data_IF_315869448777
#
_entry.id   IF_315869448777
#
_cell.length_a   1.000
_cell.length_b   1.000
_cell.length_c   1.000
_cell.angle_alpha   90.00
_cell.angle_beta   90.00
_cell.angle_gamma   90.00
#
_symmetry.space_group_name_H-M   'P 1'
#
loop_
_entity.id
_entity.type
_entity.pdbx_description
1 polymer ?
#
# COMPACT_ATOMS: atom_id res chain seq x y z
N UNK A 1 -48.21 -46.48 -49.81
CA UNK A 1 -47.72 -45.39 -51.09
C UNK A 1 -46.74 -44.88 -49.53
N UNK A 2 -45.46 -45.16 -49.94
CA UNK A 2 -44.20 -44.07 -49.50
C UNK A 2 -44.26 -42.70 -50.58
N UNK A 3 -43.91 -41.85 -50.15
CA UNK A 3 -42.35 -41.43 -50.27
C UNK A 3 -42.14 -40.37 -48.60
N UNK A 4 -40.49 -41.19 -48.19
CA UNK A 4 -39.59 -39.98 -48.74
C UNK A 4 -39.12 -39.03 -48.12
N UNK A 5 -37.92 -38.61 -47.25
CA UNK A 5 -37.45 -37.66 -46.92
C UNK A 5 -36.47 -38.04 -46.17
N UNK A 6 -35.29 -38.14 -46.43
CA UNK A 6 -34.24 -36.99 -46.30
C UNK A 6 -33.32 -36.95 -44.92
N UNK A 7 -32.61 -37.66 -44.50
CA UNK A 7 -30.96 -37.41 -44.37
C UNK A 7 -30.10 -36.82 -43.35
N UNK A 8 -28.80 -36.94 -43.30
CA UNK A 8 -27.79 -36.89 -42.64
C UNK A 8 -27.81 -36.80 -40.67
N UNK A 9 -27.11 -37.39 -40.19
CA UNK A 9 -25.35 -36.82 -40.21
C UNK A 9 -24.75 -37.76 -39.47
N UNK A 10 -23.18 -39.05 -39.55
CA UNK A 10 -22.39 -39.01 -38.97
C UNK A 10 -21.88 -38.34 -38.34
N UNK A 11 -22.07 -38.60 -36.56
CA UNK A 11 -20.50 -37.94 -36.02
C UNK A 11 -20.37 -38.61 -34.91
N UNK A 12 -18.50 -38.73 -35.31
CA UNK A 12 -17.53 -39.69 -34.12
C UNK A 12 -17.67 -39.68 -33.30
N UNK A 13 -17.36 -40.49 -32.71
CA UNK A 13 -17.19 -40.80 -31.27
C UNK A 13 -15.65 -40.34 -31.22
N UNK A 14 -15.61 -39.89 -30.47
CA UNK A 14 -14.03 -39.28 -29.95
C UNK A 14 -13.73 -39.73 -28.73
N UNK A 15 -12.64 -40.91 -28.44
CA UNK A 15 -12.11 -41.96 -27.77
C UNK A 15 -11.84 -40.69 -26.39
N UNK A 16 -11.96 -40.99 -25.55
CA UNK A 16 -11.09 -39.96 -23.96
C UNK A 16 -10.11 -40.80 -23.86
N UNK A 17 -8.96 -39.68 -23.89
CA UNK A 17 -7.66 -40.74 -23.16
C UNK A 17 -7.81 -40.10 -21.85
N UNK A 18 -6.56 -41.76 -21.19
CA UNK A 18 -7.09 -42.04 -19.57
C UNK A 18 -5.98 -40.49 -19.00
N UNK A 19 -6.59 -40.53 -17.60
CA UNK A 19 -6.00 -39.64 -16.69
C UNK A 19 -4.77 -39.89 -16.27
N UNK A 20 -3.69 -39.08 -16.28
CA UNK A 20 -2.24 -39.01 -15.97
C UNK A 20 -2.21 -39.48 -14.39
N UNK A 21 -1.77 -39.92 -13.43
CA UNK A 21 -1.00 -40.04 -12.16
C UNK A 21 -1.00 -38.83 -11.69
N UNK A 22 -1.48 -38.47 -10.40
CA UNK A 22 -1.04 -37.63 -9.63
C UNK A 22 0.54 -37.69 -9.48
N UNK A 23 1.06 -36.61 -9.13
CA UNK A 23 2.51 -36.30 -8.64
C UNK A 23 2.99 -35.81 -7.75
N UNK A 24 4.14 -36.27 -6.99
CA UNK A 24 3.67 -36.47 -5.26
C UNK A 24 3.89 -34.51 -4.84
N UNK A 25 3.04 -34.29 -4.24
CA UNK A 25 2.63 -32.64 -3.32
C UNK A 25 4.27 -32.23 -3.18
N UNK A 26 4.62 -31.61 -3.89
CA UNK A 26 6.14 -30.27 -3.04
C UNK A 26 5.42 -29.84 -1.73
N UNK A 27 6.26 -30.03 -0.85
CA UNK A 27 6.03 -29.45 0.33
C UNK A 27 6.00 -28.02 0.39
N UNK A 28 4.45 -27.16 0.00
CA UNK A 28 5.50 -25.57 0.23
C UNK A 28 6.27 -25.37 1.41
N UNK A 29 6.78 -24.66 1.35
CA UNK A 29 8.00 -23.79 2.46
C UNK A 29 7.20 -22.74 2.90
N UNK A 30 6.75 -22.67 4.12
CA UNK A 30 6.09 -21.34 4.54
C UNK A 30 6.54 -20.03 3.61
N UNK A 31 5.68 -18.97 3.63
CA UNK A 31 6.17 -17.63 2.79
C UNK A 31 7.28 -16.79 3.28
N UNK A 32 8.13 -16.71 3.26
CA UNK A 32 8.92 -15.93 4.22
C UNK A 32 8.08 -14.39 4.86
N UNK A 33 8.48 -14.63 6.26
CA UNK A 33 7.85 -13.44 6.67
C UNK A 33 7.99 -12.27 6.20
N UNK A 34 7.51 -10.93 5.44
CA UNK A 34 7.91 -9.87 5.28
C UNK A 34 8.99 -9.53 4.52
N UNK A 35 9.05 -10.39 3.42
CA UNK A 35 10.07 -9.67 2.49
C UNK A 35 9.50 -8.85 1.40
N UNK A 36 9.91 -7.32 1.64
CA UNK A 36 9.54 -6.59 0.33
C UNK A 36 9.64 -6.97 -1.11
N UNK A 37 8.13 -6.76 -1.90
CA UNK A 37 8.33 -7.14 -2.92
C UNK A 37 9.02 -5.88 -3.86
N UNK A 38 10.38 -5.77 -4.24
CA UNK A 38 11.19 -4.91 -4.29
C UNK A 38 12.55 -4.26 -3.74
N UNK A 39 13.26 -4.84 -2.75
CA UNK A 39 13.92 -3.90 -2.21
C UNK A 39 15.30 -4.62 -2.10
N UNK A 40 15.61 -5.16 -3.52
CA UNK A 40 16.58 -5.58 -4.24
C UNK A 40 17.47 -5.27 -4.76
N UNK A 41 18.04 -3.92 -4.55
CA UNK A 41 19.32 -3.66 -5.00
C UNK A 41 19.71 -2.01 -4.85
N UNK A 42 18.43 -1.26 -5.31
CA UNK A 42 18.78 0.88 -4.52
C UNK A 42 18.38 0.88 -3.19
N UNK A 43 17.77 0.25 -2.55
CA UNK A 43 17.64 0.80 -1.21
C UNK A 43 19.05 0.74 -0.32
N UNK A 44 19.92 -0.83 -0.79
CA UNK A 44 21.00 -1.04 -0.01
C UNK A 44 22.04 0.13 -0.36
N UNK A 45 21.72 1.65 -1.42
CA UNK A 45 22.92 2.15 -1.46
C UNK A 45 22.85 3.60 -0.34
N UNK A 46 21.80 3.34 0.15
CA UNK A 46 21.76 4.40 1.02
C UNK A 46 21.12 3.76 2.49
N UNK A 47 21.34 3.80 3.61
CA UNK A 47 21.63 3.97 4.90
C UNK A 47 20.96 4.84 5.43
N UNK A 48 20.13 4.60 6.23
CA UNK A 48 19.16 5.26 7.20
C UNK A 48 20.09 6.45 8.23
N UNK A 49 19.57 6.99 8.94
CA UNK A 49 20.66 7.39 9.84
C UNK A 49 20.38 6.29 11.00
N UNK A 50 21.00 6.83 12.19
CA UNK A 50 20.91 5.83 13.31
C UNK A 50 19.99 7.03 14.34
N UNK A 51 18.80 6.37 14.69
CA UNK A 51 18.02 7.01 15.17
C UNK A 51 17.70 6.65 16.63
N UNK A 52 18.40 8.15 17.70
CA UNK A 52 17.90 7.78 19.48
C UNK A 52 16.45 6.78 19.68
N UNK A 53 15.57 7.51 18.75
CA UNK A 53 14.32 6.55 19.10
C UNK A 53 13.28 6.96 18.50
N UNK A 54 12.31 6.12 18.29
CA UNK A 54 10.97 6.17 17.12
C UNK A 54 10.45 7.83 16.67
N UNK A 55 10.64 8.52 18.25
CA UNK A 55 10.17 9.93 17.99
C UNK A 55 11.25 10.40 17.10
N UNK A 56 12.49 10.29 17.19
CA UNK A 56 13.35 11.02 16.54
C UNK A 56 13.08 10.81 14.94
N UNK A 57 12.88 9.44 14.70
CA UNK A 57 12.85 8.78 13.55
C UNK A 57 11.34 9.30 12.69
N UNK A 58 10.34 9.38 13.17
CA UNK A 58 9.10 10.22 12.55
C UNK A 58 9.53 11.77 12.32
N UNK A 59 10.00 12.65 13.03
CA UNK A 59 10.26 14.02 13.15
C UNK A 59 11.62 14.06 11.94
N UNK A 60 12.57 12.80 11.95
CA UNK A 60 13.77 12.79 10.38
C UNK A 60 12.42 12.74 9.19
N UNK A 61 11.54 11.49 8.98
CA UNK A 61 11.63 11.32 7.91
C UNK A 61 9.85 12.57 7.64
N UNK A 62 9.43 13.04 8.70
CA UNK A 62 8.65 14.12 8.71
C UNK A 62 9.34 15.69 7.85
N UNK A 63 10.46 15.82 8.28
CA UNK A 63 11.18 16.53 7.74
C UNK A 63 11.49 16.87 6.01
N UNK A 64 11.13 15.18 5.48
CA UNK A 64 12.04 14.97 4.69
C UNK A 64 10.78 15.07 3.50
N UNK A 65 9.20 14.59 3.79
CA UNK A 65 8.25 15.22 3.35
C UNK A 65 8.20 16.00 2.01
N UNK A 66 8.94 17.14 2.01
CA UNK A 66 8.32 18.52 1.33
C UNK A 66 9.76 17.75 0.62
N UNK A 67 10.56 17.29 0.62
CA UNK A 67 11.59 16.86 -0.21
C UNK A 67 11.73 16.13 -1.61
N UNK A 68 11.71 16.44 -2.68
CA UNK A 68 11.39 16.08 -4.24
C UNK A 68 12.54 15.14 -4.94
N UNK A 69 13.51 15.21 -3.81
CA UNK A 69 14.81 14.79 -4.12
C UNK A 69 14.78 13.57 -3.35
N UNK A 70 14.01 13.49 -1.97
CA UNK A 70 14.14 12.12 -1.15
C UNK A 70 13.20 10.86 -1.88
N UNK A 71 13.62 10.58 -3.12
CA UNK A 71 13.10 9.35 -3.39
C UNK A 71 13.95 8.98 -3.82
N UNK A 72 13.44 7.30 -3.88
CA UNK A 72 13.89 6.10 -5.51
C UNK A 72 12.92 5.54 -6.07
N UNK A 73 13.38 4.48 -6.75
CA UNK A 73 12.29 3.84 -7.90
C UNK A 73 12.62 2.21 -7.52
N UNK A 74 11.62 1.70 -8.17
CA UNK A 74 11.26 0.65 -8.19
C UNK A 74 10.96 -0.23 -9.27
N UNK A 75 10.80 -1.43 -9.94
CA UNK A 75 10.17 -1.95 -11.77
C UNK A 75 11.50 -2.28 -12.48
N UNK A 76 12.61 -2.09 -11.62
CA UNK A 76 13.99 -2.42 -12.49
C UNK A 76 13.68 -0.83 -13.77
N UNK A 77 14.79 -0.68 -14.73
CA UNK A 77 15.22 -0.09 -15.67
C UNK A 77 14.01 0.49 -16.85
N UNK A 78 13.33 -0.90 -16.62
CA UNK A 78 12.30 -0.74 -17.90
C UNK A 78 11.24 -0.10 -17.69
N UNK A 79 10.35 -0.14 -16.69
CA UNK A 79 9.28 0.15 -15.91
C UNK A 79 9.73 0.85 -13.93
N UNK A 80 10.36 1.75 -14.41
CA UNK A 80 11.08 2.52 -12.91
C UNK A 80 9.30 3.23 -12.45
N UNK A 81 9.27 3.23 -10.98
CA UNK A 81 8.13 3.47 -10.75
C UNK A 81 8.59 4.58 -9.39
N UNK A 82 7.87 5.35 -9.00
CA UNK A 82 8.86 6.45 -7.80
C UNK A 82 8.56 5.32 -6.67
N UNK A 83 9.46 5.77 -5.44
CA UNK A 83 9.18 4.90 -4.18
C UNK A 83 9.37 5.81 -3.36
N UNK A 84 8.46 6.84 -2.67
CA UNK A 84 8.20 7.49 -1.89
C UNK A 84 9.06 7.75 -0.64
N UNK A 85 10.04 7.54 -0.12
CA UNK A 85 10.67 6.90 0.74
C UNK A 85 10.57 7.62 2.09
N UNK A 86 10.17 8.91 2.28
CA UNK A 86 9.29 9.78 3.45
C UNK A 86 8.10 9.09 3.82
N UNK A 87 7.52 8.86 2.80
CA UNK A 87 5.96 8.56 3.60
C UNK A 87 5.91 7.00 3.29
N UNK A 88 6.78 6.04 2.90
CA UNK A 88 6.45 4.46 3.33
C UNK A 88 7.00 4.38 4.36
N UNK A 89 8.45 4.69 4.90
CA UNK A 89 8.88 4.68 6.13
C UNK A 89 7.92 5.43 7.11
N UNK A 90 7.33 6.59 7.39
CA UNK A 90 6.73 6.85 8.20
C UNK A 90 4.80 6.35 8.49
N UNK A 91 4.66 5.50 6.94
CA UNK A 91 3.42 4.35 7.20
C UNK A 91 3.76 3.41 7.87
N UNK A 92 5.28 3.02 7.88
CA UNK A 92 5.56 1.27 8.70
C UNK A 92 6.12 1.39 10.01
N UNK A 93 5.91 2.77 10.00
CA UNK A 93 6.25 3.31 12.01
C UNK A 93 5.32 3.16 12.72
N UNK A 94 3.89 3.29 11.35
CA UNK A 94 2.63 3.36 11.75
C UNK A 94 1.89 4.24 13.13
N UNK A 95 1.06 3.77 13.89
CA UNK A 95 0.74 4.64 15.22
C UNK A 95 0.69 6.11 15.39
N UNK A 96 2.67 5.71 15.86
CA UNK A 96 3.63 6.75 16.18
C UNK A 96 3.66 7.97 15.83
N UNK A 97 3.21 7.74 14.01
CA UNK A 97 3.41 8.85 13.49
C UNK A 97 2.71 9.71 13.00
N UNK A 98 1.25 8.99 13.51
CA UNK A 98 -0.13 9.96 13.10
C UNK A 98 -0.30 11.41 13.32
N UNK A 99 0.04 11.88 14.44
CA UNK A 99 0.19 12.79 14.88
C UNK A 99 0.65 13.88 14.59
N UNK A 100 1.88 13.70 14.27
CA UNK A 100 2.69 14.61 13.41
C UNK A 100 2.23 14.96 11.59
N UNK A 101 1.64 13.67 11.15
CA UNK A 101 1.00 13.11 9.71
C UNK A 101 -0.08 14.52 9.58
N UNK A 102 -0.91 14.45 10.73
CA UNK A 102 -2.30 15.20 10.90
C UNK A 102 -2.04 16.62 11.37
N UNK A 103 -0.58 16.87 11.82
CA UNK A 103 -0.59 17.96 11.53
C UNK A 103 0.06 19.28 10.53
N UNK A 104 0.18 17.83 9.55
CA UNK A 104 0.40 18.63 8.15
C UNK A 104 -0.55 18.69 6.90
N UNK A 105 -1.77 17.82 7.73
CA UNK A 105 -2.88 18.37 6.51
C UNK A 105 -3.55 19.44 6.17
N UNK A 106 -2.67 20.40 6.96
CA UNK A 106 -2.66 22.25 6.38
C UNK A 106 -2.09 22.28 5.87
N UNK A 107 -0.52 21.45 5.69
CA UNK A 107 -0.02 21.89 4.47
C UNK A 107 0.08 22.90 2.90
N UNK A 108 0.43 23.86 2.41
CA UNK A 108 0.31 24.50 1.09
C UNK A 108 1.02 23.70 0.07
N UNK A 109 2.09 23.06 0.46
CA UNK A 109 2.84 22.31 -0.74
C UNK A 109 1.55 21.11 -0.73
N UNK A 110 1.24 21.15 -2.26
CA UNK A 110 0.26 20.05 -3.07
C UNK A 110 1.18 18.60 -2.93
N UNK A 111 2.93 18.83 -2.90
CA UNK A 111 3.26 17.39 -3.24
C UNK A 111 3.39 16.78 -1.70
N UNK A 112 3.79 17.85 -0.31
CA UNK A 112 3.70 17.64 0.79
C UNK A 112 2.71 16.71 1.35
N UNK A 113 1.58 17.41 0.81
CA UNK A 113 0.14 16.88 1.35
C UNK A 113 0.01 15.66 0.45
N UNK A 114 0.07 15.38 -0.56
CA UNK A 114 0.43 14.48 -1.52
C UNK A 114 1.05 13.42 -0.56
N UNK A 115 1.73 13.47 0.05
CA UNK A 115 2.81 12.38 0.28
C UNK A 115 2.31 12.17 1.86
N UNK A 116 2.00 13.13 2.69
CA UNK A 116 1.40 13.59 3.99
C UNK A 116 0.19 12.50 4.09
N UNK A 117 -0.74 12.52 3.22
CA UNK A 117 -2.32 12.01 3.20
C UNK A 117 -1.71 10.22 2.69
N UNK A 118 -1.01 9.90 1.68
CA UNK A 118 -0.29 8.61 1.28
C UNK A 118 0.20 8.31 2.63
N UNK A 119 0.94 9.00 3.54
CA UNK A 119 1.50 8.17 4.85
C UNK A 119 0.40 8.11 6.17
N UNK A 120 -0.22 8.56 5.90
CA UNK A 120 -1.28 8.81 6.65
C UNK A 120 -2.20 7.74 6.72
N UNK A 121 -2.81 7.17 5.25
CA UNK A 121 -3.72 6.22 4.91
C UNK A 121 -2.68 5.15 5.33
N UNK A 122 -1.24 4.67 4.88
CA UNK A 122 -0.65 3.67 5.22
C UNK A 122 -0.50 3.59 6.92
N UNK A 123 -0.01 4.98 7.59
CA UNK A 123 0.19 4.63 9.09
C UNK A 123 -1.41 4.34 9.75
N UNK A 124 -2.32 4.46 9.36
CA UNK A 124 -3.64 4.20 9.94
C UNK A 124 -4.19 2.26 9.70
N UNK A 125 -3.15 1.99 9.46
CA UNK A 125 -3.59 0.16 9.11
C UNK A 125 -2.40 -0.24 9.94
N UNK A 126 -1.78 0.65 10.91
CA UNK A 126 -0.75 -0.10 12.09
C UNK A 126 -1.98 -1.77 12.95
N UNK A 127 -1.46 -2.47 13.23
CA UNK A 127 -1.83 -3.60 13.95
C UNK A 127 -2.71 -3.51 14.98
N UNK A 128 -1.93 -2.32 16.18
CA UNK A 128 -2.14 -2.05 17.46
C UNK A 128 -3.63 -1.01 17.09
N UNK A 129 -3.43 0.28 15.92
CA UNK A 129 -4.31 0.81 15.88
C UNK A 129 -5.57 0.26 15.32
N UNK A 130 -5.26 -0.89 14.78
CA UNK A 130 -6.61 -0.99 13.69
C UNK A 130 -7.67 -2.17 14.68
N UNK A 131 -6.66 -2.83 15.88
CA UNK A 131 -7.49 -3.82 16.23
C UNK A 131 -8.53 -2.31 17.57
N UNK A 132 -7.59 -1.32 17.77
CA UNK A 132 -8.38 -0.10 18.87
C UNK A 132 -9.17 0.31 18.52
N UNK A 133 -9.66 1.09 16.88
CA UNK A 133 -10.72 1.52 16.23
C UNK A 133 -11.26 0.73 16.02
N UNK A 134 -11.88 -0.61 16.09
CA UNK A 134 -12.16 -1.63 15.58
C UNK A 134 -12.56 -1.91 13.99
N UNK A 135 -11.01 -1.70 13.38
CA UNK A 135 -10.81 -1.94 12.26
C UNK A 135 -11.15 -0.69 11.16
N UNK A 136 -11.15 0.25 11.54
CA UNK A 136 -11.78 1.60 10.64
C UNK A 136 -10.26 2.22 10.51
N UNK A 137 -9.85 2.50 9.22
CA UNK A 137 -8.69 2.78 8.43
C UNK A 137 -9.09 4.17 7.85
N UNK A 138 -8.21 4.85 7.57
CA UNK A 138 -7.99 5.90 6.19
C UNK A 138 -8.18 4.85 5.01
N UNK A 139 -9.08 4.87 4.25
CA UNK A 139 -9.31 4.91 3.04
C UNK A 139 -9.00 6.13 2.03
N UNK A 140 -8.49 6.44 1.21
CA UNK A 140 -8.18 6.87 0.36
C UNK A 140 -8.49 6.47 -1.27
N UNK A 141 -9.02 7.41 -2.21
CA UNK A 141 -9.50 6.94 -3.52
C UNK A 141 -8.48 6.60 -4.44
N UNK A 142 -8.24 7.65 -5.29
CA UNK A 142 -6.33 7.65 -6.27
C UNK A 142 -5.93 8.99 -4.99
N UNK A 143 -4.38 7.52 -5.33
CA UNK A 143 -3.05 7.99 -4.11
C UNK A 143 -1.88 8.51 -4.86
N UNK A 144 -1.46 9.21 -4.34
CA UNK A 144 -0.23 10.00 -4.93
C UNK A 144 -0.42 10.42 -6.68
N UNK A 145 -1.33 11.65 -6.56
CA UNK A 145 -1.85 12.01 -7.58
C UNK A 145 -2.30 13.59 -7.30
N UNK A 146 -1.65 14.66 -7.14
CA UNK A 146 -2.22 16.60 -6.22
C UNK A 146 -3.30 16.50 -7.00
N UNK A 147 -3.76 16.10 -8.00
CA UNK A 147 -5.04 16.33 -8.52
C UNK A 147 -6.58 15.93 -7.57
N UNK A 148 -6.21 15.08 -6.93
CA UNK A 148 -6.99 14.15 -5.67
C UNK A 148 -7.00 14.56 -4.20
N UNK A 149 -6.09 15.28 -3.77
CA UNK A 149 -5.56 15.75 -2.65
C UNK A 149 -6.70 16.42 -2.11
N UNK A 150 -7.49 17.48 -2.64
CA UNK A 150 -8.80 18.02 -1.73
C UNK A 150 -10.07 16.90 -1.24
N UNK A 151 -9.91 15.92 -2.26
CA UNK A 151 -10.89 15.02 -1.56
C UNK A 151 -10.39 13.85 -0.86
N UNK A 152 -8.75 13.56 -0.72
CA UNK A 152 -8.37 12.87 0.26
C UNK A 152 -8.16 13.61 1.45
N UNK A 153 -7.81 14.50 1.22
CA UNK A 153 -7.97 15.85 2.87
C UNK A 153 -9.41 15.85 3.09
N UNK A 154 -10.32 15.74 3.07
CA UNK A 154 -11.88 15.63 3.47
C UNK A 154 -11.97 14.02 3.98
N UNK A 155 -11.35 13.00 3.55
CA UNK A 155 -11.23 12.06 4.11
C UNK A 155 -10.36 11.70 5.46
N UNK A 156 -9.17 11.98 5.07
CA UNK A 156 -8.73 12.30 6.22
C UNK A 156 -8.62 12.97 7.57
N UNK A 157 -9.30 14.13 6.79
CA UNK A 157 -9.86 15.12 8.25
C UNK A 157 -10.92 14.31 9.30
N UNK A 158 -11.76 13.82 7.81
CA UNK A 158 -12.97 12.68 8.44
C UNK A 158 -12.65 11.50 9.49
N UNK A 159 -11.72 11.32 9.42
CA UNK A 159 -11.02 9.50 9.42
C UNK A 159 -10.13 10.48 11.34
N UNK A 160 -9.32 11.69 11.11
CA UNK A 160 -8.88 12.48 12.00
C UNK A 160 -9.99 12.71 13.05
N UNK A 161 -11.41 13.50 13.17
CA UNK A 161 -12.24 13.59 13.79
C UNK A 161 -12.52 12.92 14.66
N UNK A 162 -12.93 11.47 13.55
CA UNK A 162 -13.42 10.23 14.90
C UNK A 162 -11.91 9.55 15.53
N UNK A 163 -10.93 9.99 15.25
CA UNK A 163 -9.75 8.78 15.94
C UNK A 163 -8.63 9.76 16.59
N UNK A 164 -8.74 11.16 16.33
CA UNK A 164 -7.68 12.09 16.92
C UNK A 164 -7.75 12.15 18.60
N UNK A 165 -8.85 11.94 19.17
CA UNK A 165 -8.98 11.80 20.45
C UNK A 165 -7.62 11.05 20.87
N UNK A 166 -7.06 9.94 20.46
CA UNK A 166 -6.09 9.12 20.95
C UNK A 166 -4.91 9.89 20.93
N UNK A 167 -5.10 11.02 20.30
CA UNK A 167 -3.91 12.23 21.04
C UNK A 167 -3.96 12.95 21.51
N UNK A 168 -4.80 13.24 22.53
CA UNK A 168 -4.88 14.46 23.27
C UNK A 168 -3.79 15.91 23.30
N UNK A 169 -2.75 15.67 23.12
CA UNK A 169 -1.57 16.82 22.72
C UNK A 169 -1.71 17.00 21.88
N UNK A 170 -2.21 16.58 20.37
CA UNK A 170 -1.99 17.33 18.95
C UNK A 170 -3.14 17.95 18.70
N UNK A 171 -3.92 18.58 20.07
CA UNK A 171 -5.42 19.02 19.33
C UNK A 171 -4.98 20.75 19.93
N UNK A 172 -4.30 21.22 20.31
CA UNK A 172 -3.95 22.37 20.52
C UNK A 172 -3.11 23.44 19.83
#
# INVERSE_FOLDING_TARGET
MLPLGLAVLLVAGCAGAPPSPPEPEREVAPPPEGGMPGAGAEEAAWLPPLFDGVEDEVHYYISRLPDRGFVTSYGGEEHPRPWYIAAERLGRIGEPAIPLLASRLESPDEYELMLVLYALMLASQDPSLVAATGGDTLELGTVLDPRHNAENLARARAWWQRHGWRWPSSRR
#
